data_IF_346225441264
#
_entry.id   IF_346225441264
#
_cell.length_a   1.000
_cell.length_b   1.000
_cell.length_c   1.000
_cell.angle_alpha   90.00
_cell.angle_beta   90.00
_cell.angle_gamma   90.00
#
_symmetry.space_group_name_H-M   'P 1'
#
loop_
_entity.id
_entity.type
_entity.pdbx_description
1 polymer ?
#
# COMPACT_ATOMS: atom_id res chain seq x y z
N UNK A 1 8.91 -20.71 -5.20
CA UNK A 1 8.99 -21.72 -4.86
C UNK A 1 8.35 -21.35 -3.29
N UNK A 2 7.89 -22.35 -2.60
CA UNK A 2 7.16 -22.80 -1.90
C UNK A 2 7.65 -22.31 -0.27
N UNK A 3 7.17 -22.84 0.90
CA UNK A 3 7.81 -22.99 2.09
C UNK A 3 9.23 -23.86 1.54
N UNK A 4 10.09 -23.53 2.62
CA UNK A 4 11.58 -24.09 2.64
C UNK A 4 12.18 -24.22 3.62
N UNK A 5 13.06 -25.51 4.37
CA UNK A 5 13.46 -25.40 5.44
C UNK A 5 14.70 -25.43 5.20
N UNK A 6 15.67 -24.59 6.06
CA UNK A 6 17.41 -24.53 5.83
C UNK A 6 17.94 -25.98 6.38
N UNK A 7 18.25 -26.54 5.99
CA UNK A 7 19.09 -28.34 6.62
C UNK A 7 20.46 -27.81 6.71
N UNK A 8 21.37 -27.31 5.97
CA UNK A 8 22.82 -27.12 6.33
C UNK A 8 22.85 -25.44 5.66
N UNK A 9 23.96 -24.91 6.09
CA UNK A 9 24.66 -23.92 5.78
C UNK A 9 26.17 -24.16 5.43
N UNK A 10 26.35 -24.82 4.25
CA UNK A 10 28.07 -25.04 3.24
C UNK A 10 28.73 -24.30 3.40
N UNK A 11 28.25 -22.73 2.99
CA UNK A 11 29.48 -21.64 2.72
C UNK A 11 28.50 -20.01 3.31
N UNK A 12 29.07 -18.90 3.58
CA UNK A 12 28.88 -18.10 4.25
C UNK A 12 27.53 -17.44 4.33
N UNK A 13 27.75 -17.46 2.60
CA UNK A 13 26.44 -16.75 2.04
C UNK A 13 25.50 -17.58 1.24
N UNK A 14 25.52 -18.76 1.36
CA UNK A 14 24.50 -19.99 0.69
C UNK A 14 24.23 -21.08 1.59
N UNK A 15 22.60 -21.27 1.83
CA UNK A 15 22.35 -22.57 2.49
C UNK A 15 21.63 -23.43 1.48
N UNK A 16 21.72 -24.68 2.07
CA UNK A 16 21.23 -25.92 1.37
C UNK A 16 19.88 -26.05 1.88
N UNK A 17 18.40 -25.90 1.09
CA UNK A 17 17.38 -25.56 1.46
C UNK A 17 16.57 -27.01 1.31
N UNK A 18 15.55 -27.87 2.28
CA UNK A 18 14.51 -28.88 1.53
C UNK A 18 13.33 -28.03 1.32
N UNK A 19 12.81 -28.23 -0.20
CA UNK A 19 11.28 -28.09 -0.32
C UNK A 19 10.54 -29.16 0.40
N UNK A 20 9.28 -28.56 0.18
CA UNK A 20 7.60 -29.61 0.99
C UNK A 20 7.72 -30.87 -0.03
N UNK A 21 8.10 -30.74 -1.24
CA UNK A 21 7.91 -31.48 -2.43
C UNK A 21 9.12 -32.98 -2.29
N UNK A 22 10.27 -32.65 -1.04
CA UNK A 22 11.41 -33.38 -0.76
C UNK A 22 12.60 -33.11 -1.56
N UNK A 23 12.69 -31.96 -2.83
CA UNK A 23 13.81 -31.47 -3.45
C UNK A 23 14.39 -30.69 -1.81
N UNK A 24 16.12 -30.68 -2.38
CA UNK A 24 17.49 -29.90 -2.07
C UNK A 24 18.11 -29.54 -2.88
N UNK A 25 18.12 -28.25 -2.36
CA UNK A 25 18.75 -27.17 -3.50
C UNK A 25 19.65 -26.08 -2.61
N UNK A 26 21.02 -25.62 -3.08
CA UNK A 26 21.64 -24.57 -2.38
C UNK A 26 21.06 -23.38 -3.19
N UNK A 27 20.83 -22.53 -2.48
CA UNK A 27 20.50 -21.40 -2.44
C UNK A 27 21.44 -20.04 -1.55
N UNK A 28 21.72 -19.17 -2.25
CA UNK A 28 22.07 -17.77 -1.67
C UNK A 28 20.95 -17.16 -0.56
N UNK A 29 21.54 -16.57 0.27
CA UNK A 29 20.28 -16.00 1.40
C UNK A 29 19.69 -14.81 0.76
N UNK A 30 20.14 -14.17 -0.07
CA UNK A 30 19.34 -12.97 -0.83
C UNK A 30 17.92 -13.70 -1.68
N UNK A 31 17.95 -15.14 -2.15
CA UNK A 31 16.91 -15.44 -2.72
C UNK A 31 16.11 -16.46 -1.44
N UNK A 32 16.22 -16.46 -0.32
CA UNK A 32 15.41 -17.09 1.08
C UNK A 32 14.99 -16.12 1.64
N UNK A 33 13.39 -15.87 1.96
CA UNK A 33 13.00 -15.25 2.88
C UNK A 33 12.01 -16.08 4.16
N UNK A 34 12.70 -15.40 5.15
CA UNK A 34 11.62 -15.97 6.57
C UNK A 34 10.22 -16.13 6.34
N UNK A 35 10.10 -17.64 6.98
CA UNK A 35 8.38 -18.02 6.60
C UNK A 35 7.84 -17.61 7.44
N UNK A 36 6.86 -16.77 7.31
CA UNK A 36 5.72 -15.94 8.36
C UNK A 36 4.62 -16.31 8.26
N UNK A 37 3.90 -16.96 8.74
CA UNK A 37 2.32 -17.62 8.57
C UNK A 37 1.58 -16.40 8.95
N UNK A 38 1.11 -16.08 8.15
CA UNK A 38 0.30 -14.98 8.12
C UNK A 38 -1.17 -15.52 8.67
N UNK A 39 -1.27 -15.32 10.14
CA UNK A 39 -2.68 -15.20 10.59
C UNK A 39 -3.71 -14.96 9.93
N UNK A 40 -5.13 -15.83 9.32
CA UNK A 40 -6.12 -15.04 8.85
C UNK A 40 -6.75 -13.71 9.84
N UNK A 41 -6.34 -12.67 9.67
CA UNK A 41 -7.27 -11.54 10.20
C UNK A 41 -6.48 -10.30 9.91
N UNK A 42 -7.58 -10.02 8.85
CA UNK A 42 -7.64 -8.38 7.87
C UNK A 42 -6.84 -7.61 8.81
N UNK A 43 -6.31 -6.31 7.82
CA UNK A 43 -5.55 -5.38 8.27
C UNK A 43 -4.93 -4.59 9.75
N UNK A 44 -4.57 -5.59 9.77
CA UNK A 44 -3.44 -4.69 11.34
C UNK A 44 -2.05 -5.00 10.72
N UNK A 45 -1.32 -4.05 9.64
CA UNK A 45 -0.08 -4.02 9.97
C UNK A 45 0.77 -3.72 11.22
N UNK A 46 1.36 -4.65 12.00
CA UNK A 46 1.62 -4.62 13.25
C UNK A 46 3.15 -3.86 13.40
N UNK A 47 3.48 -2.98 14.08
CA UNK A 47 4.54 -2.54 14.02
C UNK A 47 6.15 -2.95 14.42
N UNK A 48 5.99 -4.46 14.31
CA UNK A 48 7.15 -5.69 14.32
C UNK A 48 7.23 -6.07 12.91
N UNK A 49 6.67 -5.81 12.01
CA UNK A 49 6.78 -5.79 10.82
C UNK A 49 8.36 -5.22 9.91
N UNK A 50 9.38 -5.84 10.21
CA UNK A 50 10.82 -4.79 9.57
C UNK A 50 10.69 -5.06 8.40
N UNK A 51 10.13 -6.02 7.65
CA UNK A 51 10.13 -6.48 6.40
C UNK A 51 9.61 -5.35 5.34
N UNK A 52 9.30 -3.91 5.61
CA UNK A 52 8.60 -2.99 4.87
C UNK A 52 9.29 -1.83 5.42
N UNK A 53 10.28 -1.35 6.11
CA UNK A 53 10.63 -0.22 6.96
C UNK A 53 9.49 0.25 7.99
N UNK A 54 9.76 1.65 8.48
CA UNK A 54 9.24 2.43 9.56
C UNK A 54 7.94 2.62 9.08
N UNK A 55 6.81 2.44 9.58
CA UNK A 55 5.24 2.97 8.48
C UNK A 55 5.17 4.23 9.00
N UNK A 56 5.63 5.01 8.20
CA UNK A 56 5.32 6.69 8.27
C UNK A 56 3.57 6.32 8.10
N UNK A 57 3.48 7.07 9.28
CA UNK A 57 1.59 7.52 9.15
C UNK A 57 1.73 8.65 8.95
N UNK A 58 0.75 8.93 7.93
CA UNK A 58 1.19 10.30 6.81
C UNK A 58 -0.07 11.14 8.04
N UNK A 59 0.72 12.56 8.68
CA UNK A 59 -0.08 13.35 9.32
C UNK A 59 -1.44 14.00 9.21
N UNK A 60 -2.52 13.57 10.03
CA UNK A 60 -4.14 14.19 9.77
C UNK A 60 -4.20 15.28 9.93
N UNK A 61 -3.57 16.26 9.25
CA UNK A 61 -3.59 18.13 9.48
C UNK A 61 -5.19 18.13 8.31
N UNK A 62 -6.24 17.87 8.92
CA UNK A 62 -7.15 18.22 7.95
C UNK A 62 -7.59 19.37 7.24
N UNK A 63 -6.57 19.63 6.07
CA UNK A 63 -6.88 20.80 5.01
C UNK A 63 -7.81 20.41 4.27
N UNK A 64 -8.99 21.20 4.59
CA UNK A 64 -10.55 20.71 4.09
C UNK A 64 -10.31 21.99 2.61
N UNK A 65 -10.63 21.66 1.96
CA UNK A 65 -11.52 22.35 0.57
C UNK A 65 -12.50 22.88 0.89
N UNK A 66 -12.36 24.26 0.37
CA UNK A 66 -13.91 24.79 0.35
C UNK A 66 -14.38 24.29 -0.66
N UNK A 67 -16.07 23.64 -0.48
CA UNK A 67 -17.08 23.09 -1.61
C UNK A 67 -16.84 24.21 -2.45
N UNK A 68 -16.75 25.38 -2.78
CA UNK A 68 -16.98 26.12 -3.86
C UNK A 68 -15.50 25.91 -4.75
N UNK A 69 -14.89 25.53 -4.01
CA UNK A 69 -13.34 25.34 -5.34
C UNK A 69 -13.57 23.87 -5.82
N UNK A 70 -13.95 22.76 -5.04
CA UNK A 70 -14.35 21.92 -5.85
C UNK A 70 -15.60 21.69 -7.06
N UNK A 71 -16.78 22.35 -6.41
CA UNK A 71 -17.68 22.62 -7.88
C UNK A 71 -17.17 23.78 -8.70
N UNK A 72 -16.25 24.74 -8.71
CA UNK A 72 -15.95 25.30 -10.19
C UNK A 72 -14.47 24.41 -10.59
N UNK A 73 -13.90 23.57 -10.19
CA UNK A 73 -12.99 22.74 -10.65
C UNK A 73 -13.60 22.10 -11.92
N UNK A 74 -14.82 21.30 -11.09
CA UNK A 74 -15.40 20.61 -11.40
C UNK A 74 -16.22 20.99 -12.99
N UNK A 75 -16.66 21.72 -12.53
CA UNK A 75 -16.94 22.62 -13.84
C UNK A 75 -16.50 23.13 -14.90
N UNK A 76 -15.21 23.72 -14.63
CA UNK A 76 -14.53 24.01 -15.63
C UNK A 76 -13.45 22.90 -16.26
N UNK A 77 -13.14 21.81 -15.67
CA UNK A 77 -11.99 21.07 -16.11
C UNK A 77 -12.96 19.51 -16.90
N UNK A 78 -14.25 19.14 -16.35
CA UNK A 78 -15.03 18.42 -17.25
C UNK A 78 -15.75 18.66 -18.26
N UNK A 79 -15.13 18.60 -19.62
CA UNK A 79 -15.50 18.89 -20.56
C UNK A 79 -16.47 17.90 -21.24
N UNK A 80 -16.01 16.70 -21.03
CA UNK A 80 -16.81 15.59 -21.65
C UNK A 80 -18.12 15.19 -21.17
N UNK A 81 -18.62 15.66 -19.81
CA UNK A 81 -19.85 15.71 -19.08
C UNK A 81 -20.99 16.66 -19.65
N UNK A 82 -22.04 16.41 -19.30
CA UNK A 82 -23.41 16.79 -19.31
C UNK A 82 -23.69 17.31 -18.35
N UNK A 83 -24.06 18.75 -18.09
CA UNK A 83 -24.14 19.38 -17.31
C UNK A 83 -24.94 18.59 -15.49
N UNK A 84 -25.90 17.92 -15.80
CA UNK A 84 -26.28 17.13 -15.11
C UNK A 84 -25.45 16.17 -14.25
N UNK A 85 -24.25 15.45 -15.31
CA UNK A 85 -23.59 14.33 -14.46
C UNK A 85 -22.21 15.48 -13.61
N UNK A 86 -21.75 16.60 -13.91
CA UNK A 86 -21.28 18.02 -13.85
C UNK A 86 -21.74 18.27 -12.11
N UNK A 87 -22.55 18.72 -12.23
CA UNK A 87 -23.59 18.73 -10.69
C UNK A 87 -23.57 17.36 -9.78
N UNK A 88 -23.97 16.05 -10.13
CA UNK A 88 -24.00 14.92 -9.93
C UNK A 88 -22.14 14.73 -9.13
N UNK A 89 -20.80 14.81 -9.69
CA UNK A 89 -20.25 14.79 -9.37
C UNK A 89 -19.62 15.37 -8.67
N UNK A 90 -20.15 16.95 -8.62
CA UNK A 90 -19.53 18.20 -7.21
C UNK A 90 -20.15 17.46 -6.35
N UNK A 91 -20.85 17.88 -6.20
CA UNK A 91 -22.13 16.92 -5.18
C UNK A 91 -21.46 15.76 -4.44
N UNK A 92 -21.09 14.50 -5.40
CA UNK A 92 -20.37 13.73 -4.42
C UNK A 92 -19.22 13.99 -3.82
N UNK A 93 -18.27 14.99 -4.91
CA UNK A 93 -16.83 15.37 -4.11
C UNK A 93 -17.18 15.90 -3.20
N UNK A 94 -18.08 17.32 -3.11
CA UNK A 94 -17.92 17.85 -1.86
C UNK A 94 -18.50 17.19 -0.78
N UNK A 95 -18.89 15.93 -0.62
CA UNK A 95 -19.01 14.92 0.24
C UNK A 95 -17.56 14.90 1.50
N UNK A 96 -16.92 14.65 0.43
CA UNK A 96 -15.06 14.01 0.76
C UNK A 96 -14.64 15.54 0.59
N UNK A 97 -14.65 16.61 0.97
CA UNK A 97 -13.74 17.45 0.93
C UNK A 97 -12.97 17.51 1.58
N UNK A 98 -12.91 16.60 2.98
CA UNK A 98 -11.98 16.50 4.16
C UNK A 98 -10.63 15.79 3.74
N UNK A 99 -10.66 15.01 2.49
CA UNK A 99 -9.60 14.01 1.61
C UNK A 99 -9.26 14.57 0.35
N UNK A 100 -9.36 16.11 0.04
CA UNK A 100 -8.85 16.55 -1.24
C UNK A 100 -7.74 17.58 -0.42
N UNK A 101 -7.16 18.46 -1.24
CA UNK A 101 -6.12 18.85 -0.82
C UNK A 101 -5.32 19.98 -2.36
N UNK A 102 -4.77 20.94 -1.93
CA UNK A 102 -4.40 21.85 -3.04
C UNK A 102 -3.12 22.25 -3.21
N UNK A 103 -2.59 20.83 -2.32
CA UNK A 103 -1.13 20.95 -2.44
C UNK A 103 -1.05 19.93 -2.29
N UNK A 104 -0.16 19.57 -3.26
CA UNK A 104 -0.16 18.79 -4.14
C UNK A 104 1.43 17.75 -3.23
N UNK A 105 0.95 16.62 -2.43
CA UNK A 105 2.05 15.73 -1.72
C UNK A 105 1.92 15.80 -0.29
N UNK A 106 1.11 17.05 -0.06
CA UNK A 106 0.75 17.25 1.44
C UNK A 106 0.36 16.10 2.00
N UNK A 107 1.82 15.97 2.88
CA UNK A 107 0.91 14.45 3.60
C UNK A 107 0.51 14.52 4.91
N UNK A 108 -0.54 13.45 5.23
CA UNK A 108 -1.53 13.79 5.09
C UNK A 108 -1.86 13.00 6.34
#
# INVERSE_FOLDING_TARGET
MGPASIIEQPRPHTARVKIEDGSEKELHFNKLRPYVTRIELIDLIFDRDNEFGELHYAPTDTVQLDVNDIYNHVMDSSAGLENSQKHQLADLLSKFSDVFSSVPALLR
#
